data_IF_977923246383
#
_entry.id   IF_977923246383
#
_cell.length_a   1.000
_cell.length_b   1.000
_cell.length_c   1.000
_cell.angle_alpha   90.00
_cell.angle_beta   90.00
_cell.angle_gamma   90.00
#
_symmetry.space_group_name_H-M   'P 1'
#
loop_
_entity.id
_entity.type
_entity.pdbx_description
1 polymer ?
#
# COMPACT_ATOMS: atom_id res chain seq x y z
N UNK A 1 17.87 -9.24 -42.86
CA UNK A 1 18.64 -9.26 -41.75
C UNK A 1 19.34 -8.38 -41.95
N UNK A 2 19.48 -7.26 -40.70
CA UNK A 2 19.95 -5.49 -40.65
C UNK A 2 21.36 -5.52 -39.67
N UNK A 3 21.82 -4.31 -40.60
CA UNK A 3 23.15 -4.22 -39.94
C UNK A 3 24.04 -4.18 -38.62
N UNK A 4 22.97 -3.58 -37.90
CA UNK A 4 22.58 -3.74 -36.25
C UNK A 4 22.92 -5.41 -36.00
N UNK A 5 22.24 -5.84 -36.33
CA UNK A 5 22.15 -7.76 -36.16
C UNK A 5 23.34 -7.98 -36.55
N UNK A 6 24.08 -8.07 -37.85
CA UNK A 6 25.43 -8.46 -38.29
C UNK A 6 26.57 -8.24 -37.41
N UNK A 7 26.37 -6.68 -37.10
CA UNK A 7 27.73 -6.18 -36.41
C UNK A 7 27.70 -7.06 -34.92
N UNK A 8 26.41 -7.73 -34.44
CA UNK A 8 26.08 -7.58 -32.67
C UNK A 8 26.44 -9.37 -33.01
N UNK A 9 26.56 -10.16 -34.17
CA UNK A 9 26.75 -11.43 -34.36
C UNK A 9 28.27 -11.50 -34.02
N UNK A 10 29.26 -10.26 -35.43
CA UNK A 10 30.36 -10.46 -35.64
C UNK A 10 31.10 -9.54 -34.43
N UNK A 11 30.51 -9.15 -33.09
CA UNK A 11 30.86 -9.27 -31.99
C UNK A 11 30.88 -10.56 -30.84
N UNK A 12 29.74 -11.12 -30.80
CA UNK A 12 29.74 -12.69 -30.13
C UNK A 12 30.18 -13.28 -30.51
N UNK A 13 30.38 -13.58 -32.00
CA UNK A 13 31.40 -14.64 -32.68
C UNK A 13 32.62 -14.84 -32.06
N UNK A 14 33.23 -13.37 -31.77
CA UNK A 14 35.22 -12.77 -31.67
C UNK A 14 34.61 -13.36 -30.22
N UNK A 15 34.05 -13.06 -29.57
CA UNK A 15 33.52 -13.29 -28.20
C UNK A 15 34.10 -15.46 -27.99
N UNK A 16 33.11 -16.14 -29.13
CA UNK A 16 32.93 -17.38 -28.85
C UNK A 16 34.46 -18.05 -29.49
N UNK A 17 35.09 -17.71 -30.59
CA UNK A 17 36.08 -17.57 -31.22
C UNK A 17 37.45 -17.61 -29.62
N UNK A 18 37.43 -16.84 -29.35
CA UNK A 18 38.43 -16.45 -28.18
C UNK A 18 38.35 -17.59 -27.33
N UNK A 19 37.00 -18.03 -26.92
CA UNK A 19 36.67 -19.53 -25.85
C UNK A 19 37.11 -20.48 -27.03
N UNK A 20 37.11 -20.82 -27.84
CA UNK A 20 37.39 -21.74 -28.83
C UNK A 20 39.34 -21.94 -29.08
N UNK A 21 39.66 -20.69 -29.04
CA UNK A 21 41.20 -20.26 -29.30
C UNK A 21 41.67 -20.02 -27.62
N UNK A 22 41.35 -20.82 -26.61
CA UNK A 22 41.69 -20.83 -24.99
C UNK A 22 41.94 -20.05 -24.27
N UNK A 23 41.34 -18.90 -24.90
CA UNK A 23 41.21 -18.00 -23.34
C UNK A 23 40.18 -18.10 -22.94
N UNK A 24 40.00 -17.45 -21.32
CA UNK A 24 39.18 -17.84 -20.41
C UNK A 24 38.50 -16.33 -20.33
N UNK A 25 37.28 -16.33 -20.64
CA UNK A 25 36.43 -14.91 -20.29
C UNK A 25 35.92 -14.76 -19.03
N UNK A 26 36.08 -13.29 -18.55
CA UNK A 26 35.53 -13.14 -17.31
C UNK A 26 34.02 -13.57 -17.07
N UNK A 27 33.80 -13.59 -15.93
CA UNK A 27 32.09 -14.66 -15.80
C UNK A 27 30.91 -13.81 -16.17
N UNK A 28 31.05 -12.54 -16.04
CA UNK A 28 30.10 -11.46 -16.48
C UNK A 28 29.88 -12.31 -18.28
N UNK A 29 30.79 -12.18 -18.70
CA UNK A 29 31.02 -11.82 -20.13
C UNK A 29 30.66 -13.47 -20.80
N UNK A 30 30.79 -14.29 -19.76
CA UNK A 30 30.49 -15.66 -20.11
C UNK A 30 29.03 -16.00 -19.51
N UNK A 31 28.86 -15.26 -18.77
CA UNK A 31 27.29 -15.71 -18.45
C UNK A 31 26.16 -15.07 -20.00
N UNK A 32 26.76 -13.58 -19.95
CA UNK A 32 26.19 -13.11 -21.30
C UNK A 32 26.26 -13.98 -22.60
N UNK A 33 27.59 -14.61 -22.66
CA UNK A 33 27.21 -15.05 -23.91
C UNK A 33 26.50 -16.68 -23.97
N UNK A 34 26.30 -17.03 -22.82
CA UNK A 34 25.73 -18.69 -22.26
C UNK A 34 23.77 -17.93 -22.83
N UNK A 35 23.98 -16.83 -22.24
CA UNK A 35 22.19 -16.49 -22.22
C UNK A 35 22.13 -16.16 -23.69
N UNK A 36 22.57 -15.66 -24.37
CA UNK A 36 22.39 -14.98 -25.62
C UNK A 36 22.66 -16.50 -26.81
N UNK A 37 23.06 -17.69 -26.43
CA UNK A 37 23.92 -18.88 -26.91
C UNK A 37 22.74 -19.44 -28.03
N UNK A 38 21.03 -19.12 -27.67
CA UNK A 38 20.03 -19.97 -28.63
C UNK A 38 20.05 -18.58 -29.53
N UNK A 39 20.27 -17.55 -29.62
CA UNK A 39 19.79 -16.68 -30.49
C UNK A 39 20.69 -16.38 -31.28
N UNK A 40 22.11 -16.57 -30.72
CA UNK A 40 23.53 -16.45 -31.59
C UNK A 40 23.57 -17.74 -32.44
N UNK A 41 23.07 -18.70 -31.95
CA UNK A 41 23.07 -20.29 -32.65
C UNK A 41 22.04 -20.23 -33.89
N UNK A 42 21.04 -20.16 -33.71
CA UNK A 42 20.20 -20.01 -34.51
C UNK A 42 20.92 -18.43 -35.71
N UNK A 43 21.01 -17.37 -35.56
CA UNK A 43 21.44 -16.60 -36.75
C UNK A 43 22.70 -17.12 -37.40
N UNK A 44 23.93 -17.79 -36.41
CA UNK A 44 24.84 -18.57 -37.51
C UNK A 44 24.59 -19.79 -38.21
N UNK A 45 23.27 -20.52 -37.47
CA UNK A 45 22.92 -21.61 -38.36
C UNK A 45 22.18 -21.06 -39.88
N UNK A 46 21.56 -19.58 -39.60
CA UNK A 46 20.72 -19.11 -40.71
C UNK A 46 21.78 -18.44 -41.44
N UNK A 47 23.25 -17.68 -41.26
CA UNK A 47 24.00 -17.46 -42.28
C UNK A 47 24.45 -18.71 -43.04
N UNK A 48 24.80 -19.98 -42.05
CA UNK A 48 25.55 -20.75 -42.81
C UNK A 48 25.04 -21.73 -43.83
N UNK A 49 23.52 -21.77 -43.77
CA UNK A 49 22.37 -22.32 -44.82
C UNK A 49 21.51 -21.48 -45.74
N UNK A 50 21.77 -20.01 -45.51
CA UNK A 50 20.65 -19.26 -46.13
C UNK A 50 21.96 -17.93 -46.93
N UNK A 51 22.53 -18.54 -48.04
CA UNK A 51 23.24 -16.94 -48.75
C UNK A 51 22.57 -15.74 -48.43
N UNK A 52 22.91 -15.08 -47.45
CA UNK A 52 22.06 -13.40 -47.50
C UNK A 52 22.27 -13.00 -48.41
N UNK A 53 21.21 -12.46 -49.31
CA UNK A 53 20.73 -11.92 -50.72
C UNK A 53 20.98 -10.12 -50.15
N UNK A 54 22.32 -9.58 -49.20
CA UNK A 54 23.14 -8.70 -48.56
C UNK A 54 24.00 -8.51 -49.08
N UNK A 55 24.76 -7.17 -49.32
CA UNK A 55 26.22 -6.81 -49.81
C UNK A 55 27.25 -7.19 -49.14
N UNK A 56 28.17 -8.13 -49.40
CA UNK A 56 28.61 -8.79 -48.26
C UNK A 56 28.50 -10.14 -48.05
N UNK A 57 27.08 -10.73 -48.53
CA UNK A 57 26.86 -12.07 -48.01
C UNK A 57 27.70 -13.28 -47.78
N UNK A 58 28.20 -13.41 -48.82
CA UNK A 58 29.44 -14.31 -48.81
C UNK A 58 30.17 -14.70 -48.35
N UNK A 59 30.49 -13.13 -47.26
CA UNK A 59 31.81 -13.59 -46.04
C UNK A 59 31.28 -14.08 -45.24
N UNK A 60 29.61 -13.19 -44.70
CA UNK A 60 29.11 -13.83 -43.58
C UNK A 60 28.80 -15.02 -43.57
N UNK A 61 28.70 -15.82 -44.76
CA UNK A 61 28.57 -17.29 -45.29
C UNK A 61 29.37 -18.47 -44.67
N UNK A 62 30.33 -17.31 -45.57
CA UNK A 62 32.19 -18.17 -44.86
C UNK A 62 32.40 -18.17 -43.64
N UNK A 63 32.26 -17.21 -43.50
CA UNK A 63 32.58 -16.81 -42.08
C UNK A 63 31.63 -17.80 -40.60
N UNK A 64 30.42 -17.73 -40.76
CA UNK A 64 29.42 -18.70 -40.22
C UNK A 64 29.40 -20.14 -40.26
N UNK A 65 29.97 -20.88 -41.69
CA UNK A 65 30.40 -21.97 -41.60
C UNK A 65 31.80 -22.44 -41.06
N UNK A 66 32.64 -21.23 -41.12
CA UNK A 66 34.32 -22.08 -40.41
C UNK A 66 33.77 -21.85 -39.38
N UNK A 67 32.81 -20.75 -38.39
CA UNK A 67 32.17 -20.75 -37.01
C UNK A 67 31.64 -22.28 -36.51
N UNK A 68 31.18 -22.78 -37.18
CA UNK A 68 29.95 -23.83 -36.87
C UNK A 68 31.12 -24.92 -36.89
N UNK A 69 32.22 -25.12 -37.44
CA UNK A 69 33.13 -26.14 -37.56
C UNK A 69 33.65 -25.78 -36.53
N UNK A 70 34.49 -24.89 -35.73
CA UNK A 70 35.18 -24.47 -35.43
C UNK A 70 34.42 -25.26 -33.65
N UNK A 71 33.28 -24.61 -33.35
CA UNK A 71 32.21 -24.97 -32.77
C UNK A 71 32.11 -26.08 -32.52
N UNK A 72 31.75 -27.22 -33.80
CA UNK A 72 31.47 -28.77 -34.07
C UNK A 72 32.41 -29.14 -33.34
N UNK A 73 34.16 -28.98 -33.41
CA UNK A 73 35.60 -29.47 -33.26
C UNK A 73 35.24 -28.90 -31.72
N UNK A 74 34.83 -28.01 -31.14
CA UNK A 74 35.42 -27.99 -29.55
C UNK A 74 34.35 -28.26 -28.59
N UNK A 75 32.80 -29.07 -29.54
CA UNK A 75 31.95 -29.81 -28.49
C UNK A 75 32.74 -30.90 -28.81
N UNK A 76 33.01 -31.29 -29.69
CA UNK A 76 33.08 -32.87 -30.20
C UNK A 76 31.92 -33.92 -30.70
N UNK A 77 31.30 -32.62 -31.83
CA UNK A 77 30.36 -33.16 -32.39
C UNK A 77 30.08 -33.20 -33.55
N UNK A 78 29.34 -33.94 -34.41
CA UNK A 78 30.15 -34.02 -35.81
C UNK A 78 28.53 -33.14 -36.52
N UNK A 79 28.15 -32.69 -36.19
CA UNK A 79 27.01 -31.68 -36.52
C UNK A 79 26.65 -30.75 -36.09
N UNK A 80 26.49 -29.39 -36.73
CA UNK A 80 25.76 -27.94 -36.37
C UNK A 80 24.61 -28.39 -35.52
N UNK A 81 24.05 -29.45 -35.82
CA UNK A 81 22.71 -30.15 -35.28
C UNK A 81 22.96 -30.37 -33.75
N UNK A 82 23.73 -30.81 -33.56
CA UNK A 82 23.98 -31.97 -32.61
C UNK A 82 24.82 -30.90 -31.24
N UNK A 83 25.29 -28.99 -31.70
CA UNK A 83 25.67 -28.78 -30.42
C UNK A 83 24.41 -27.97 -29.66
N UNK A 84 24.84 -27.90 -28.46
CA UNK A 84 24.54 -27.83 -27.04
C UNK A 84 23.53 -26.94 -27.50
N UNK A 85 21.90 -27.03 -26.59
CA UNK A 85 21.25 -26.76 -25.92
C UNK A 85 21.30 -25.42 -25.12
N UNK A 86 20.83 -24.10 -24.54
CA UNK A 86 21.16 -23.50 -23.66
C UNK A 86 20.71 -23.96 -21.88
N UNK A 87 20.14 -25.11 -22.20
CA UNK A 87 19.53 -25.83 -20.79
C UNK A 87 21.25 -26.56 -20.47
N UNK A 88 21.43 -27.27 -21.07
CA UNK A 88 22.62 -28.13 -21.09
C UNK A 88 24.62 -27.66 -21.94
N UNK A 89 24.13 -26.62 -22.26
CA UNK A 89 25.52 -25.23 -22.51
C UNK A 89 26.44 -25.57 -21.66
N UNK A 90 25.99 -24.92 -19.76
CA UNK A 90 27.44 -25.04 -19.28
C UNK A 90 27.90 -26.65 -18.67
N UNK A 91 27.32 -27.34 -19.22
CA UNK A 91 27.51 -28.51 -18.56
C UNK A 91 28.59 -29.29 -20.03
N UNK A 92 28.22 -28.85 -21.25
CA UNK A 92 29.07 -29.19 -22.06
C UNK A 92 30.24 -28.34 -22.50
N UNK A 93 30.32 -26.93 -22.32
CA UNK A 93 31.64 -26.02 -22.09
C UNK A 93 32.52 -27.09 -21.29
N UNK A 94 32.13 -27.30 -19.48
CA UNK A 94 32.66 -27.62 -18.93
C UNK A 94 33.46 -29.16 -19.73
N UNK A 95 33.12 -30.06 -20.11
CA UNK A 95 32.82 -31.15 -21.20
C UNK A 95 34.21 -30.77 -22.01
N UNK A 96 34.05 -29.65 -23.36
CA UNK A 96 34.56 -29.55 -23.74
C UNK A 96 35.84 -29.02 -23.19
N UNK A 97 36.15 -28.30 -22.02
CA UNK A 97 37.05 -27.95 -22.29
C UNK A 97 38.03 -28.98 -21.34
N UNK A 98 37.56 -29.83 -20.73
CA UNK A 98 38.80 -31.10 -20.31
C UNK A 98 39.44 -31.87 -21.26
N UNK A 99 38.51 -31.45 -22.78
CA UNK A 99 39.42 -32.56 -23.72
C UNK A 99 40.13 -31.37 -24.68
N UNK A 100 39.87 -29.97 -24.18
CA UNK A 100 40.46 -29.02 -25.35
C UNK A 100 42.39 -29.66 -25.65
N UNK A 101 42.61 -29.38 -26.47
CA UNK A 101 43.89 -29.32 -27.76
C UNK A 101 44.37 -27.86 -27.98
N UNK A 102 45.51 -27.65 -27.84
CA UNK A 102 45.97 -26.30 -28.01
C UNK A 102 47.53 -26.67 -28.03
N UNK A 103 48.50 -25.32 -29.03
CA UNK A 103 49.83 -25.81 -29.33
C UNK A 103 50.63 -25.41 -28.53
N UNK A 104 50.10 -24.67 -27.24
CA UNK A 104 50.84 -24.43 -25.86
C UNK A 104 50.19 -25.50 -24.85
N UNK A 105 51.08 -26.90 -24.26
CA UNK A 105 50.75 -27.48 -22.96
C UNK A 105 50.33 -26.53 -22.05
N UNK A 106 51.42 -25.34 -21.75
CA UNK A 106 51.01 -24.83 -20.53
C UNK A 106 49.40 -23.80 -20.88
N UNK A 107 49.09 -23.14 -21.89
CA UNK A 107 48.01 -22.64 -22.03
C UNK A 107 46.80 -23.60 -21.89
N UNK A 108 46.92 -24.95 -22.82
CA UNK A 108 45.93 -26.01 -22.46
C UNK A 108 45.62 -25.85 -20.79
N UNK A 109 46.87 -26.33 -20.14
CA UNK A 109 46.63 -26.48 -18.81
C UNK A 109 45.63 -25.83 -17.89
N UNK A 110 46.64 -24.54 -17.83
CA UNK A 110 46.06 -23.07 -17.60
C UNK A 110 44.31 -23.22 -17.78
N UNK A 111 44.05 -23.49 -19.39
CA UNK A 111 42.79 -23.55 -19.82
C UNK A 111 41.59 -24.27 -19.09
N UNK A 112 42.24 -25.47 -18.86
CA UNK A 112 41.52 -26.37 -18.46
C UNK A 112 41.26 -26.15 -17.06
N UNK A 113 41.93 -25.75 -15.92
CA UNK A 113 42.23 -25.39 -14.40
C UNK A 113 40.87 -23.80 -14.61
N UNK A 114 40.97 -23.55 -14.95
CA UNK A 114 40.71 -22.27 -14.92
C UNK A 114 39.13 -22.08 -15.34
N UNK A 115 39.22 -22.63 -16.89
CA UNK A 115 37.44 -21.73 -17.38
C UNK A 115 36.42 -22.89 -16.86
N UNK A 116 36.40 -24.66 -16.19
CA UNK A 116 35.29 -24.68 -15.39
C UNK A 116 35.06 -23.86 -14.54
N UNK A 117 35.86 -23.23 -13.52
CA UNK A 117 35.50 -22.27 -12.02
C UNK A 117 34.56 -21.23 -13.06
N UNK A 118 35.19 -20.13 -14.27
CA UNK A 118 34.52 -19.08 -14.77
C UNK A 118 33.11 -19.36 -15.21
N UNK A 119 33.13 -20.86 -16.08
CA UNK A 119 31.73 -21.68 -16.04
C UNK A 119 30.61 -21.71 -14.58
N UNK A 120 31.25 -22.44 -13.71
CA UNK A 120 30.49 -21.95 -12.23
C UNK A 120 30.67 -20.45 -11.70
N UNK A 121 31.14 -19.96 -11.78
CA UNK A 121 31.05 -18.56 -11.23
C UNK A 121 30.15 -17.73 -12.08
N UNK A 122 29.93 -17.54 -13.55
CA UNK A 122 28.92 -17.03 -14.23
C UNK A 122 27.45 -18.15 -13.93
N UNK A 123 27.43 -19.43 -13.49
CA UNK A 123 25.94 -19.83 -13.18
C UNK A 123 25.58 -19.59 -11.36
N UNK A 124 26.76 -19.31 -10.72
CA UNK A 124 26.39 -18.70 -9.60
C UNK A 124 25.73 -16.93 -9.32
N UNK A 125 26.34 -16.09 -10.52
CA UNK A 125 26.05 -15.20 -10.73
C UNK A 125 24.52 -14.91 -11.35
N UNK A 126 24.48 -16.25 -12.84
CA UNK A 126 22.78 -16.33 -12.76
C UNK A 126 21.93 -16.08 -11.74
N UNK A 127 22.29 -17.17 -10.51
CA UNK A 127 21.44 -17.04 -9.45
C UNK A 127 21.29 -16.18 -8.05
N UNK A 128 22.65 -15.74 -8.60
CA UNK A 128 22.58 -14.09 -7.49
C UNK A 128 21.42 -12.81 -7.75
N UNK A 129 21.78 -12.68 -9.28
CA UNK A 129 20.63 -11.53 -10.39
C UNK A 129 19.20 -12.02 -9.81
N UNK A 130 18.92 -13.78 -10.25
CA UNK A 130 17.57 -13.82 -9.87
C UNK A 130 17.11 -13.71 -8.38
N UNK A 131 18.17 -14.31 -7.55
CA UNK A 131 17.59 -14.04 -6.45
C UNK A 131 17.28 -12.65 -6.09
N UNK A 132 18.51 -11.16 -5.97
CA UNK A 132 18.13 -9.75 -6.32
C UNK A 132 16.99 -9.34 -7.22
N UNK A 133 16.67 -10.04 -7.90
CA UNK A 133 15.31 -9.45 -9.02
C UNK A 133 13.95 -10.48 -7.64
N UNK A 134 14.18 -11.13 -7.35
CA UNK A 134 13.05 -11.19 -6.92
C UNK A 134 13.02 -10.94 -5.15
N UNK A 135 14.01 -10.31 -4.23
CA UNK A 135 14.13 -9.19 -3.64
C UNK A 135 13.68 -8.07 -3.70
N UNK A 136 14.13 -7.62 -4.73
CA UNK A 136 13.37 -6.60 -5.38
C UNK A 136 11.92 -6.15 -6.02
N UNK A 137 11.02 -6.94 -6.28
CA UNK A 137 10.12 -7.39 -6.73
C UNK A 137 9.24 -7.61 -5.33
N UNK A 138 9.87 -8.65 -4.19
CA UNK A 138 9.10 -8.32 -3.00
C UNK A 138 9.08 -6.73 -1.67
N UNK A 139 9.69 -6.28 -2.28
CA UNK A 139 10.48 -5.17 -1.30
C UNK A 139 9.84 -4.08 -1.93
N UNK A 140 9.10 -4.26 -3.60
CA UNK A 140 8.44 -2.94 -4.30
C UNK A 140 6.85 -3.54 -3.91
N UNK A 141 6.48 -4.82 -3.89
CA UNK A 141 4.83 -5.32 -3.23
C UNK A 141 4.70 -4.47 -1.81
N UNK A 142 5.72 -5.13 -1.13
CA UNK A 142 5.83 -4.24 0.40
C UNK A 142 6.05 -2.77 0.27
N UNK A 143 6.07 -2.13 -0.11
CA UNK A 143 6.62 -0.61 -0.68
C UNK A 143 5.04 -0.12 -0.91
N UNK A 144 4.61 -0.60 -1.65
CA UNK A 144 3.17 -0.77 -2.35
C UNK A 144 1.63 -1.15 -1.74
N UNK A 145 2.03 -2.53 -0.69
CA UNK A 145 1.24 -2.40 0.17
C UNK A 145 1.06 -1.33 1.47
N UNK A 146 2.19 -0.82 1.73
CA UNK A 146 2.35 0.38 2.78
C UNK A 146 1.60 1.72 2.40
N UNK A 147 2.25 1.79 0.93
CA UNK A 147 1.41 3.12 0.43
C UNK A 147 0.26 3.33 0.37
N UNK A 148 -0.49 1.73 0.29
CA UNK A 148 -1.70 1.81 -0.04
C UNK A 148 -2.72 1.74 1.39
N UNK A 149 -1.93 1.27 2.63
CA UNK A 149 -2.38 1.51 4.29
C UNK A 149 -2.32 2.53 4.38
N UNK A 150 -1.21 3.76 3.72
CA UNK A 150 -1.33 4.91 4.81
C UNK A 150 -2.66 6.09 3.52
N UNK A 151 -3.12 5.53 2.57
CA UNK A 151 -3.62 6.14 1.60
C UNK A 151 -5.01 5.85 2.54
N UNK A 152 -5.60 4.51 2.62
CA UNK A 152 -6.84 4.51 3.41
C UNK A 152 -6.89 4.73 4.20
N UNK A 153 -5.52 4.96 5.52
CA UNK A 153 -5.94 5.81 7.01
C UNK A 153 -5.75 6.95 6.57
N UNK A 154 -5.33 7.99 5.85
CA UNK A 154 -5.78 9.32 5.37
C UNK A 154 -7.33 9.65 4.57
N UNK A 155 -7.68 8.58 3.95
CA UNK A 155 -9.11 8.55 3.48
C UNK A 155 -9.80 8.40 4.76
N UNK A 156 -9.81 7.67 5.14
CA UNK A 156 -10.52 7.38 6.50
C UNK A 156 -10.47 8.40 7.59
N UNK A 157 -9.14 9.28 7.90
CA UNK A 157 -9.27 10.55 8.91
C UNK A 157 -9.56 11.74 8.53
N UNK A 158 -9.92 11.55 7.09
CA UNK A 158 -10.21 13.11 6.28
C UNK A 158 -11.64 12.92 5.77
N UNK A 159 -12.40 11.50 6.30
CA UNK A 159 -13.58 11.32 5.90
C UNK A 159 -14.91 12.51 6.52
N UNK A 160 -15.23 12.97 5.43
CA UNK A 160 -16.73 13.83 5.53
C UNK A 160 -17.38 13.89 7.42
N UNK A 161 -18.06 12.09 7.02
CA UNK A 161 -18.71 11.80 8.22
C UNK A 161 -17.88 11.51 9.79
N UNK A 162 -16.41 11.35 9.27
CA UNK A 162 -15.53 11.34 10.33
C UNK A 162 -15.01 12.64 11.36
N UNK A 163 -15.41 13.89 10.46
CA UNK A 163 -15.16 15.24 10.33
C UNK A 163 -16.65 15.56 11.51
N UNK A 164 -17.66 15.35 10.63
CA UNK A 164 -18.53 15.86 11.21
C UNK A 164 -18.50 15.14 12.87
N UNK A 165 -18.97 14.06 12.96
CA UNK A 165 -18.73 13.11 14.38
C UNK A 165 -17.80 14.06 15.04
N UNK A 166 -16.38 14.45 14.98
CA UNK A 166 -15.20 14.94 15.77
C UNK A 166 -16.18 16.56 16.34
N UNK A 167 -16.81 17.25 15.45
CA UNK A 167 -17.25 18.29 15.55
C UNK A 167 -18.30 18.08 16.58
N UNK A 168 -19.44 17.23 16.93
CA UNK A 168 -20.55 16.77 17.59
C UNK A 168 -19.85 16.78 19.02
N UNK A 169 -18.49 15.84 19.00
CA UNK A 169 -17.46 15.67 20.27
C UNK A 169 -17.13 16.89 20.68
N UNK A 170 -16.40 17.85 19.86
CA UNK A 170 -16.12 19.09 20.53
C UNK A 170 -17.65 20.20 20.54
N UNK A 171 -18.26 19.62 20.34
CA UNK A 171 -20.28 20.49 20.93
C UNK A 171 -20.06 19.82 22.36
N UNK A 172 -20.11 18.38 22.23
CA UNK A 172 -20.03 17.81 24.04
C UNK A 172 -19.01 18.66 24.87
N UNK A 173 -17.49 18.53 24.06
CA UNK A 173 -16.80 19.05 25.19
C UNK A 173 -16.84 20.65 25.65
N UNK A 174 -17.04 21.46 24.74
CA UNK A 174 -17.54 23.01 24.93
C UNK A 174 -18.84 23.09 25.94
N UNK A 175 -19.61 22.37 26.28
CA UNK A 175 -20.86 22.39 27.15
C UNK A 175 -20.58 21.89 28.22
N UNK A 176 -19.31 20.75 28.07
CA UNK A 176 -18.67 20.43 29.94
C UNK A 176 -17.94 21.38 30.23
N UNK A 177 -17.28 22.42 29.25
CA UNK A 177 -16.43 23.25 29.60
C UNK A 177 -17.29 24.39 30.51
N UNK A 178 -17.85 24.65 29.35
CA UNK A 178 -19.29 25.58 29.88
C UNK A 178 -20.17 25.16 31.02
N UNK A 179 -20.06 24.25 31.24
CA UNK A 179 -21.12 23.74 32.76
C UNK A 179 -19.72 23.97 34.02
N UNK A 180 -18.34 23.47 33.78
CA UNK A 180 -17.44 23.39 34.62
C UNK A 180 -16.69 24.62 35.35
N UNK A 181 -17.26 25.96 34.14
CA UNK A 181 -16.43 27.46 34.81
C UNK A 181 -17.37 28.22 35.53
N UNK A 182 -19.05 27.21 35.36
CA UNK A 182 -20.08 27.97 36.64
C UNK A 182 -19.97 27.04 37.59
N UNK A 183 -19.94 25.47 37.87
CA UNK A 183 -19.93 24.50 38.44
C UNK A 183 -18.65 23.49 38.51
N UNK A 184 -17.49 23.13 38.87
CA UNK A 184 -16.80 22.11 38.43
C UNK A 184 -17.33 20.92 39.31
N UNK A 185 -18.03 20.87 40.29
CA UNK A 185 -18.79 19.51 41.12
C UNK A 185 -20.04 19.44 40.12
N UNK A 186 -20.09 20.37 39.40
CA UNK A 186 -21.86 19.69 38.30
C UNK A 186 -22.05 18.03 38.13
N UNK A 187 -22.71 17.32 38.61
CA UNK A 187 -22.88 16.22 38.22
C UNK A 187 -23.38 15.94 36.69
N UNK A 188 -23.86 16.89 36.22
CA UNK A 188 -23.86 16.70 34.47
C UNK A 188 -22.60 16.39 33.80
N UNK A 189 -21.64 17.15 34.08
CA UNK A 189 -20.41 17.06 33.66
C UNK A 189 -19.64 15.51 33.84
N UNK A 190 -19.97 14.73 34.71
CA UNK A 190 -19.73 13.61 34.92
C UNK A 190 -20.52 12.59 33.30
N UNK A 191 -21.90 12.76 33.60
CA UNK A 191 -22.64 12.14 32.30
C UNK A 191 -22.12 12.73 31.19
N UNK A 192 -21.85 13.88 31.35
CA UNK A 192 -21.17 14.51 29.52
C UNK A 192 -19.90 13.50 29.33
N UNK A 193 -19.11 13.74 30.55
CA UNK A 193 -17.53 12.96 29.91
C UNK A 193 -17.71 11.56 29.33
N UNK A 194 -18.55 10.99 30.22
CA UNK A 194 -19.13 9.04 30.06
C UNK A 194 -19.37 9.31 28.58
N UNK A 195 -20.36 10.11 28.07
CA UNK A 195 -20.60 9.77 26.82
C UNK A 195 -19.88 10.16 25.65
N UNK A 196 -19.47 11.03 25.96
CA UNK A 196 -18.29 11.38 24.76
C UNK A 196 -16.79 10.71 24.61
N UNK A 197 -16.25 9.52 26.07
CA UNK A 197 -15.95 8.83 25.91
C UNK A 197 -16.34 7.37 24.98
N UNK A 198 -17.29 7.12 25.51
CA UNK A 198 -18.41 6.14 24.56
C UNK A 198 -18.90 6.84 22.90
N UNK A 199 -19.02 7.62 23.19
CA UNK A 199 -18.62 8.05 21.58
C UNK A 199 -17.12 8.14 20.58
N UNK A 200 -16.60 8.24 21.63
CA UNK A 200 -14.96 8.55 21.27
C UNK A 200 -14.52 6.93 20.41
N UNK A 201 -15.03 5.78 21.62
CA UNK A 201 -14.70 4.60 21.05
C UNK A 201 -15.32 4.00 20.03
N UNK A 202 -16.53 4.72 20.17
CA UNK A 202 -17.30 3.78 18.90
C UNK A 202 -17.03 4.65 17.62
N UNK A 203 -16.49 5.73 17.78
CA UNK A 203 -16.00 6.48 16.61
C UNK A 203 -14.10 5.94 16.24
N UNK A 204 -13.67 5.45 17.11
CA UNK A 204 -12.29 4.67 17.10
C UNK A 204 -12.59 3.42 16.19
N UNK A 205 -13.69 2.39 17.16
CA UNK A 205 -13.86 0.94 16.04
C UNK A 205 -14.87 1.06 14.77
N UNK A 206 -15.26 2.00 14.77
CA UNK A 206 -15.78 2.25 13.26
C UNK A 206 -14.60 2.89 12.18
N UNK A 207 -13.93 3.42 12.77
CA UNK A 207 -12.59 3.93 11.81
C UNK A 207 -11.60 2.65 11.27
N UNK A 208 -11.47 1.79 12.47
CA UNK A 208 -10.73 0.90 12.41
C UNK A 208 -11.72 -0.09 11.42
N UNK A 209 -12.70 -0.38 12.00
CA UNK A 209 -13.35 -1.07 10.76
C UNK A 209 -13.72 -0.84 9.33
N UNK A 210 -13.66 0.73 9.18
CA UNK A 210 -13.47 1.01 7.78
C UNK A 210 -12.19 0.86 7.33
N UNK A 211 -11.27 1.00 7.85
CA UNK A 211 -9.60 0.73 7.31
C UNK A 211 -9.68 -0.83 6.98
N UNK A 212 -10.04 -1.46 7.52
CA UNK A 212 -9.87 -2.99 7.17
C UNK A 212 -11.21 -3.33 6.39
N UNK A 213 -12.50 -2.99 5.90
CA UNK A 213 -12.76 -2.95 4.45
C UNK A 213 -12.64 -2.58 3.64
N UNK A 214 -11.70 -1.31 3.59
CA UNK A 214 -11.02 -0.76 2.66
C UNK A 214 -9.96 -1.62 2.18
N UNK A 215 -9.26 -2.35 3.17
CA UNK A 215 -8.12 -3.61 2.45
C UNK A 215 -8.98 -4.73 2.17
N UNK A 216 -9.80 -5.10 3.16
CA UNK A 216 -10.61 -6.81 2.43
C UNK A 216 -11.35 -6.68 1.31
N UNK A 217 -12.64 -5.44 1.29
CA UNK A 217 -13.44 -5.62 0.81
C UNK A 217 -13.55 -4.29 -0.42
N UNK A 218 -12.24 -3.57 -0.58
CA UNK A 218 -12.79 -2.12 -1.57
C UNK A 218 -13.74 -1.18 -1.17
N UNK A 219 -13.73 -0.96 0.65
CA UNK A 219 -15.09 -0.28 0.59
C UNK A 219 -16.24 -0.84 0.15
N UNK A 220 -17.03 -1.59 0.71
CA UNK A 220 -18.08 -1.95 0.13
C UNK A 220 -19.19 -1.96 0.96
N UNK A 221 -18.73 -1.92 2.50
CA UNK A 221 -19.34 -2.13 3.70
C UNK A 221 -19.29 -0.57 4.27
N UNK A 222 -18.76 0.31 3.70
CA UNK A 222 -18.55 1.32 4.16
C UNK A 222 -19.78 2.07 4.87
N UNK A 223 -20.92 1.92 3.84
CA UNK A 223 -22.42 3.00 4.34
C UNK A 223 -23.06 2.37 5.50
N UNK A 224 -22.78 1.32 5.53
CA UNK A 224 -23.76 0.11 6.63
C UNK A 224 -23.20 0.47 7.68
N UNK A 225 -21.17 0.40 7.97
CA UNK A 225 -20.51 0.76 8.98
C UNK A 225 -20.71 2.14 9.66
N UNK A 226 -20.55 3.22 8.70
CA UNK A 226 -21.40 4.74 9.14
C UNK A 226 -23.04 4.57 10.29
N UNK A 227 -23.52 4.03 9.07
CA UNK A 227 -24.96 4.36 9.39
C UNK A 227 -25.62 3.46 11.15
N UNK A 228 -24.41 1.67 10.88
CA UNK A 228 -24.64 1.83 12.51
C UNK A 228 -23.79 2.47 13.33
N UNK A 229 -22.56 3.24 12.94
CA UNK A 229 -22.20 3.83 14.38
C UNK A 229 -22.79 5.22 14.21
N UNK A 230 -23.95 5.39 13.02
CA UNK A 230 -24.29 7.18 13.76
C UNK A 230 -25.56 6.64 14.47
N UNK A 231 -26.42 5.30 14.43
CA UNK A 231 -27.21 4.79 15.50
C UNK A 231 -27.02 4.55 16.62
N UNK A 232 -25.79 4.29 16.77
CA UNK A 232 -25.11 3.69 18.04
C UNK A 232 -24.84 5.00 18.84
N UNK A 233 -24.60 5.93 18.30
CA UNK A 233 -24.31 7.68 18.83
C UNK A 233 -25.31 7.95 19.28
N UNK A 234 -26.77 7.91 18.26
CA UNK A 234 -28.04 8.03 18.61
C UNK A 234 -28.61 7.86 19.76
N UNK A 235 -28.00 6.38 19.95
CA UNK A 235 -28.50 5.71 21.52
C UNK A 235 -27.63 5.80 22.65
N UNK A 236 -26.38 6.23 22.56
CA UNK A 236 -25.55 6.76 23.46
C UNK A 236 -26.30 7.89 24.02
N UNK A 237 -26.70 8.87 23.22
CA UNK A 237 -26.77 10.57 23.96
C UNK A 237 -28.26 9.94 24.40
N UNK A 238 -29.32 8.92 23.62
CA UNK A 238 -30.52 9.38 24.17
C UNK A 238 -30.67 8.40 25.29
N UNK A 239 -30.12 7.42 25.83
CA UNK A 239 -30.17 6.54 26.76
C UNK A 239 -29.19 7.11 28.24
N UNK A 240 -28.50 8.15 27.71
CA UNK A 240 -27.39 8.49 28.92
C UNK A 240 -27.68 9.61 29.09
N UNK A 241 -28.46 10.62 28.48
CA UNK A 241 -28.01 12.27 28.64
C UNK A 241 -30.03 12.54 28.21
N UNK A 242 -30.96 12.09 27.60
CA UNK A 242 -32.13 12.49 27.87
C UNK A 242 -33.17 11.27 28.57
N UNK A 243 -32.95 9.73 28.36
CA UNK A 243 -33.90 9.36 29.44
C UNK A 243 -33.53 8.84 30.62
N UNK A 244 -32.32 8.95 30.78
CA UNK A 244 -31.93 8.85 32.69
C UNK A 244 -32.00 10.75 33.04
N UNK A 245 -32.91 11.17 32.81
CA UNK A 245 -32.66 13.05 33.09
C UNK A 245 -31.50 13.47 33.54
N UNK A 246 -30.24 12.99 33.00
CA UNK A 246 -29.13 13.32 33.50
C UNK A 246 -28.49 14.61 33.46
N UNK A 247 -29.30 15.46 32.52
CA UNK A 247 -29.57 17.15 32.44
C UNK A 247 -30.58 17.93 33.08
N UNK A 248 -31.39 17.41 33.76
CA UNK A 248 -32.78 18.18 34.33
C UNK A 248 -31.81 18.78 35.55
N UNK A 249 -32.30 19.96 36.19
CA UNK A 249 -31.68 20.47 37.18
C UNK A 249 -32.29 19.48 38.33
N UNK A 250 -31.38 19.37 39.63
CA UNK A 250 -31.29 18.62 40.80
C UNK A 250 -32.89 18.63 41.31
N UNK A 251 -33.38 18.04 41.79
CA UNK A 251 -34.87 17.90 42.61
C UNK A 251 -34.84 19.26 43.62
N UNK A 252 -33.21 19.57 44.12
CA UNK A 252 -33.27 20.64 45.02
C UNK A 252 -33.25 21.88 43.70
N UNK A 253 -32.86 22.11 43.31
CA UNK A 253 -32.97 23.59 41.95
C UNK A 253 -34.31 23.34 41.61
N UNK A 254 -35.08 22.34 41.07
CA UNK A 254 -36.65 22.50 41.02
C UNK A 254 -37.86 22.67 41.86
N UNK A 255 -36.97 22.46 43.51
CA UNK A 255 -37.96 22.54 44.39
C UNK A 255 -37.74 24.63 44.84
N UNK A 256 -36.11 24.83 44.56
CA UNK A 256 -36.20 25.74 45.05
C UNK A 256 -36.52 27.29 43.68
N UNK A 257 -36.49 26.48 42.87
CA UNK A 257 -37.26 27.67 41.75
C UNK A 257 -38.98 27.52 42.52
N UNK A 258 -39.15 26.21 42.44
CA UNK A 258 -40.93 26.46 42.62
C UNK A 258 -41.30 27.36 43.70
N UNK A 259 -40.84 27.29 44.87
CA UNK A 259 -40.93 28.32 45.99
C UNK A 259 -40.41 29.39 45.58
N UNK A 260 -39.59 30.07 44.79
CA UNK A 260 -39.53 31.07 44.45
C UNK A 260 -40.32 31.74 43.63
N UNK A 261 -40.94 30.86 42.41
CA UNK A 261 -41.81 31.06 41.84
C UNK A 261 -43.32 31.50 42.88
N UNK A 262 -43.60 30.64 43.64
CA UNK A 262 -44.60 30.55 44.22
C UNK A 262 -44.65 32.01 45.43
N UNK A 263 -43.10 32.44 45.70
CA UNK A 263 -43.08 34.01 46.61
C UNK A 263 -43.32 34.75 45.65
N UNK A 264 -42.87 34.45 44.72
CA UNK A 264 -43.36 35.74 43.37
C UNK A 264 -44.33 35.75 42.98
N UNK A 265 -45.14 34.97 42.77
CA UNK A 265 -46.65 34.69 42.63
C UNK A 265 -47.64 35.41 43.39
N UNK A 266 -47.19 35.39 45.16
CA UNK A 266 -47.94 35.54 46.16
C UNK A 266 -48.07 36.92 45.75
N UNK A 267 -48.97 37.73 45.77
CA UNK A 267 -49.75 38.76 46.19
C UNK A 267 -48.90 39.50 47.33
N UNK A 268 -48.14 39.91 47.29
CA UNK A 268 -47.87 41.05 48.72
C UNK A 268 -48.08 42.23 48.59
N UNK A 269 -49.67 42.18 49.44
CA UNK A 269 -50.41 44.10 49.53
C UNK A 269 -49.04 44.58 50.08
N UNK A 270 -48.07 45.11 49.22
CA UNK A 270 -47.17 46.51 49.80
C UNK A 270 -47.53 47.42 48.96
N UNK A 271 -48.57 47.71 48.93
CA UNK A 271 -48.58 49.53 48.33
C UNK A 271 -47.52 50.13 47.61
N UNK A 272 -46.97 49.53 46.15
CA UNK A 272 -46.13 50.44 45.21
C UNK A 272 -46.50 50.40 44.28
N UNK A 273 -46.55 52.01 43.82
CA UNK A 273 -46.99 52.35 42.73
C UNK A 273 -46.09 52.20 41.31
N UNK A 274 -45.65 51.03 41.34
CA UNK A 274 -45.23 51.03 39.58
C UNK A 274 -45.69 49.89 38.40
N UNK A 275 -46.17 50.06 37.50
CA UNK A 275 -46.73 49.85 36.23
C UNK A 275 -46.65 48.34 35.97
N UNK A 276 -47.14 47.90 35.17
CA UNK A 276 -47.55 46.73 34.22
C UNK A 276 -46.21 46.15 33.96
N UNK A 277 -46.41 45.11 34.26
CA UNK A 277 -45.33 43.92 34.08
C UNK A 277 -45.93 43.16 33.42
N UNK A 278 -45.75 43.05 31.78
CA UNK A 278 -46.51 41.86 31.33
C UNK A 278 -46.40 40.38 31.76
N UNK A 279 -47.78 39.88 32.20
CA UNK A 279 -47.38 38.32 32.98
C UNK A 279 -46.86 37.25 31.93
N UNK A 280 -46.33 37.53 30.79
CA UNK A 280 -45.88 36.37 29.91
C UNK A 280 -44.39 36.25 30.25
N UNK A 281 -43.94 37.25 31.24
CA UNK A 281 -42.51 37.10 31.78
C UNK A 281 -42.08 35.92 33.08
N UNK A 282 -43.27 35.66 33.45
CA UNK A 282 -42.86 35.18 35.16
C UNK A 282 -43.33 33.63 34.59
N UNK A 283 -42.67 32.49 33.72
CA UNK A 283 -43.06 31.33 33.16
C UNK A 283 -41.16 30.95 33.24
N UNK A 284 -40.30 30.27 34.29
CA UNK A 284 -39.53 29.97 34.06
C UNK A 284 -39.33 28.89 33.06
N UNK A 285 -38.60 28.69 32.09
CA UNK A 285 -38.54 27.87 31.11
C UNK A 285 -37.85 26.83 31.80
N UNK A 286 -38.60 25.33 32.07
CA UNK A 286 -37.87 24.48 32.59
C UNK A 286 -37.26 23.47 31.44
N UNK A 287 -36.63 23.92 30.63
CA UNK A 287 -35.79 23.45 29.39
C UNK A 287 -34.87 24.34 30.52
N UNK A 288 -33.28 23.20 30.12
CA UNK A 288 -32.19 24.11 30.45
C UNK A 288 -31.44 24.25 29.46
N UNK A 289 -30.64 25.21 29.49
CA UNK A 289 -29.65 25.33 28.33
C UNK A 289 -29.01 24.16 27.92
N UNK A 290 -28.46 23.87 28.82
CA UNK A 290 -27.89 22.05 28.44
C UNK A 290 -28.85 21.22 27.92
N UNK A 291 -30.10 21.13 27.99
CA UNK A 291 -31.17 20.44 27.51
C UNK A 291 -31.29 20.69 25.95
N UNK A 292 -31.52 21.88 25.28
CA UNK A 292 -31.68 22.33 24.73
C UNK A 292 -30.44 22.18 23.45
N UNK A 293 -29.27 22.59 24.05
CA UNK A 293 -27.64 22.30 23.48
C UNK A 293 -27.60 20.59 23.17
N UNK A 294 -28.14 19.34 24.09
CA UNK A 294 -28.21 18.08 23.16
C UNK A 294 -29.02 18.11 22.54
N UNK A 295 -30.49 18.30 22.76
CA UNK A 295 -30.92 18.70 21.16
C UNK A 295 -30.79 18.63 20.23
N UNK A 296 -30.33 19.96 20.33
CA UNK A 296 -29.42 20.57 18.92
C UNK A 296 -28.48 19.30 18.38
N UNK A 297 -27.45 18.59 19.11
CA UNK A 297 -26.62 17.77 19.34
C UNK A 297 -27.07 16.43 18.26
N UNK A 298 -28.20 15.87 18.96
CA UNK A 298 -29.13 15.38 18.21
C UNK A 298 -29.49 15.03 17.29
N UNK A 299 -29.95 16.31 16.79
CA UNK A 299 -30.06 16.86 15.48
C UNK A 299 -29.30 16.92 14.43
N UNK A 300 -28.19 17.51 14.61
CA UNK A 300 -27.15 17.64 13.96
C UNK A 300 -26.61 15.81 13.60
N UNK A 301 -26.37 14.88 14.87
CA UNK A 301 -26.49 13.71 13.96
C UNK A 301 -27.29 13.33 13.71
N UNK A 302 -28.22 13.55 12.97
CA UNK A 302 -29.63 13.02 12.71
C UNK A 302 -29.02 13.67 10.79
N UNK A 303 -28.40 14.65 10.86
CA UNK A 303 -28.14 15.53 9.28
C UNK A 303 -27.02 14.70 9.13
N UNK A 304 -26.05 13.99 9.54
CA UNK A 304 -24.68 13.67 8.79
C UNK A 304 -25.18 12.75 7.81
N UNK A 305 -24.60 12.62 6.73
CA UNK A 305 -24.41 11.62 5.63
C UNK A 305 -23.41 10.83 5.72
N UNK A 306 -24.27 9.84 5.91
CA UNK A 306 -23.85 8.36 5.63
C UNK A 306 -23.27 7.64 4.45
N UNK A 307 -23.77 8.33 3.30
CA UNK A 307 -23.27 7.30 2.20
C UNK A 307 -21.57 8.35 1.91
N UNK A 308 -21.15 7.17 1.46
CA UNK A 308 -19.46 7.26 1.01
C UNK A 308 -19.55 8.25 -0.26
N UNK A 309 -18.87 9.56 -0.26
CA UNK A 309 -18.54 10.48 -0.91
C UNK A 309 -17.86 10.25 -2.65
N UNK A 310 -19.09 9.80 -3.71
CA UNK A 310 -18.49 10.11 -4.88
C UNK A 310 -18.07 10.90 -5.28
N UNK A 311 -16.53 10.98 -5.40
CA UNK A 311 -15.49 12.21 -6.01
C UNK A 311 -15.93 11.78 -7.93
#
# INVERSE_FOLDING_TARGET
MTDKVLRHWMETKKKWEDIFSLRVPKPENLLDLMEKWSDFRRITITLATEPAQIKGGDKFYLDAQSFLQEACQFFGVQSYKDLPFPGNLPYKLIEASTKAQGKSTLSTEMFKADFPKAVKEAKNLKQQRKEEEKQREEETIRIREEQRKQEIHDKVEQDPFFLALNGIQGKINGEITRISLKNPNDDRITHLRHVEALMQSQISTTKQSCKEDFLSYRGKNQESLRSECKNQMKTIIKIHLMDNNALEMSWREKIGRAILNAIIALPVKIKSISSNTPSSNLFFKFKTTSKENIENIQDDIDKIETKPYKK
#
